data_IF_592087771500
#
_entry.id   IF_592087771500
#
_cell.length_a   1.000
_cell.length_b   1.000
_cell.length_c   1.000
_cell.angle_alpha   90.00
_cell.angle_beta   90.00
_cell.angle_gamma   90.00
#
_symmetry.space_group_name_H-M   'P 1'
#
loop_
_entity.id
_entity.type
_entity.pdbx_description
1 polymer ?
#
# COMPACT_ATOMS: atom_id res chain seq x y z
N UNK A 1 -4.58 -19.91 4.79
CA UNK A 1 -3.79 -18.84 4.12
C UNK A 1 -2.19 -19.25 4.53
N UNK A 2 -1.11 -20.04 3.76
CA UNK A 2 0.36 -20.30 4.10
C UNK A 2 0.85 -18.83 3.99
N UNK A 3 1.10 -18.61 5.37
CA UNK A 3 2.47 -17.76 5.96
C UNK A 3 3.42 -18.36 4.97
N UNK A 4 4.64 -17.18 4.46
CA UNK A 4 5.78 -17.92 3.90
C UNK A 4 6.52 -17.12 4.67
N UNK A 5 7.51 -17.65 5.44
CA UNK A 5 8.73 -17.19 5.96
C UNK A 5 9.88 -16.32 4.69
N UNK A 6 9.64 -15.72 4.41
CA UNK A 6 10.57 -14.62 3.92
C UNK A 6 11.97 -14.39 4.73
N UNK A 7 11.99 -14.81 5.56
CA UNK A 7 13.43 -14.02 6.46
C UNK A 7 13.09 -15.26 7.95
N UNK A 8 13.90 -15.44 8.36
CA UNK A 8 14.33 -16.39 9.73
C UNK A 8 15.34 -15.62 10.77
N UNK A 9 15.01 -15.53 11.29
CA UNK A 9 15.84 -14.43 12.76
C UNK A 9 16.80 -15.96 13.31
N UNK A 10 18.77 -15.07 12.89
CA UNK A 10 19.46 -16.20 13.65
C UNK A 10 19.65 -15.94 14.95
N UNK A 11 19.46 -14.83 15.48
CA UNK A 11 19.87 -14.69 17.26
C UNK A 11 18.46 -13.69 17.58
N UNK A 12 17.29 -14.36 17.85
CA UNK A 12 15.91 -14.00 18.24
C UNK A 12 16.28 -12.95 19.60
N UNK A 13 15.47 -11.80 19.71
CA UNK A 13 15.71 -11.06 21.01
C UNK A 13 16.87 -10.15 21.21
N UNK A 14 17.36 -10.05 22.55
CA UNK A 14 18.20 -8.91 22.74
C UNK A 14 19.56 -8.98 21.80
N UNK A 15 19.87 -8.03 21.42
CA UNK A 15 20.84 -8.19 20.06
C UNK A 15 20.46 -8.18 18.95
N UNK A 16 19.44 -8.88 18.96
CA UNK A 16 18.85 -9.37 17.36
C UNK A 16 19.48 -8.40 16.50
N UNK A 17 20.14 -9.11 15.59
CA UNK A 17 21.08 -8.28 14.11
C UNK A 17 21.29 -9.45 12.90
N UNK A 18 20.99 -10.44 13.02
CA UNK A 18 21.32 -11.65 11.71
C UNK A 18 19.80 -12.47 11.29
N UNK A 19 19.61 -11.88 10.25
CA UNK A 19 18.20 -12.56 9.06
C UNK A 19 18.95 -13.45 8.06
N UNK A 20 18.21 -14.37 7.93
CA UNK A 20 18.66 -14.98 6.82
C UNK A 20 17.12 -14.85 5.62
N UNK A 21 17.24 -14.60 4.50
CA UNK A 21 16.78 -14.27 3.70
C UNK A 21 16.60 -15.22 2.76
N UNK A 22 15.33 -16.00 3.13
CA UNK A 22 14.87 -17.26 1.97
C UNK A 22 14.61 -17.26 0.64
N UNK A 23 13.90 -15.61 -0.04
CA UNK A 23 14.36 -15.10 -1.18
C UNK A 23 15.36 -14.67 -1.58
N UNK A 24 16.40 -14.91 -1.28
CA UNK A 24 17.99 -14.56 -1.88
C UNK A 24 18.93 -15.75 -1.49
N UNK A 25 18.59 -16.63 -0.71
CA UNK A 25 19.51 -17.70 0.05
C UNK A 25 20.45 -16.77 0.78
N UNK A 26 20.58 -16.17 1.46
CA UNK A 26 21.59 -15.16 1.74
C UNK A 26 21.60 -14.93 3.44
N UNK A 27 22.83 -14.64 4.26
CA UNK A 27 22.73 -14.06 5.29
C UNK A 27 22.96 -12.04 5.16
N UNK A 28 21.90 -11.69 6.15
CA UNK A 28 22.21 -10.55 6.19
C UNK A 28 22.88 -10.10 7.66
N UNK A 29 23.71 -9.41 8.06
CA UNK A 29 24.23 -9.37 9.14
C UNK A 29 24.35 -7.37 9.54
N UNK A 30 23.67 -6.99 10.35
CA UNK A 30 23.42 -5.63 10.91
C UNK A 30 24.32 -5.05 11.52
N UNK A 31 24.75 -3.62 11.44
CA UNK A 31 25.45 -3.28 12.69
C UNK A 31 24.02 -2.59 13.79
N UNK A 32 25.12 -2.51 14.97
CA UNK A 32 24.06 -2.25 15.79
C UNK A 32 24.01 -1.52 16.50
N UNK A 33 24.46 -0.19 15.90
CA UNK A 33 24.55 1.35 15.99
C UNK A 33 22.80 1.97 15.46
N UNK A 34 22.08 1.28 15.26
CA UNK A 34 20.86 1.80 14.72
C UNK A 34 21.12 2.17 13.47
N UNK A 35 21.75 2.46 12.33
CA UNK A 35 22.16 2.61 11.17
C UNK A 35 21.28 2.46 10.09
N UNK A 36 21.08 1.52 10.76
CA UNK A 36 20.37 -0.15 9.30
C UNK A 36 21.77 -0.20 8.15
N UNK A 37 22.75 0.11 8.27
CA UNK A 37 23.73 -0.31 7.34
C UNK A 37 23.99 -2.04 8.15
N UNK A 38 24.39 -2.70 6.52
CA UNK A 38 23.99 -4.20 6.99
C UNK A 38 24.94 -4.93 6.03
N UNK A 39 26.24 -6.27 5.92
CA UNK A 39 26.77 -7.10 4.95
C UNK A 39 25.62 -8.58 4.46
N UNK A 40 26.12 -8.34 3.40
CA UNK A 40 25.24 -9.73 2.93
C UNK A 40 26.58 -10.83 2.83
N UNK A 41 26.35 -11.93 2.98
CA UNK A 41 27.41 -13.49 2.99
C UNK A 41 26.59 -14.37 2.73
N UNK A 42 27.05 -15.38 2.19
CA UNK A 42 26.55 -16.84 2.09
C UNK A 42 26.08 -17.27 3.03
N UNK A 43 24.98 -18.06 2.95
CA UNK A 43 24.31 -18.94 4.32
C UNK A 43 25.05 -19.98 4.72
N UNK A 44 25.41 -19.76 6.13
CA UNK A 44 25.54 -20.69 7.11
C UNK A 44 25.16 -22.52 6.77
N UNK A 45 26.35 -23.52 6.56
CA UNK A 45 26.45 -24.41 6.45
C UNK A 45 24.44 -25.35 7.00
N UNK A 46 24.26 -24.84 8.37
CA UNK A 46 23.55 -24.99 9.45
C UNK A 46 22.06 -24.39 8.43
N UNK A 47 21.55 -23.33 8.02
CA UNK A 47 20.98 -22.62 6.97
C UNK A 47 20.25 -23.06 6.06
N UNK A 48 21.34 -24.10 5.55
CA UNK A 48 21.18 -24.22 4.01
C UNK A 48 20.14 -25.28 2.86
N UNK A 49 19.93 -26.10 3.92
CA UNK A 49 18.91 -27.43 3.59
C UNK A 49 17.78 -26.81 4.19
N UNK A 50 17.57 -26.19 5.25
CA UNK A 50 16.00 -25.51 5.99
C UNK A 50 15.43 -24.32 4.65
N UNK A 51 16.63 -23.31 4.01
CA UNK A 51 16.38 -22.26 3.11
C UNK A 51 16.21 -22.96 1.94
N UNK A 52 16.50 -24.16 1.44
CA UNK A 52 16.34 -24.44 0.18
C UNK A 52 14.88 -25.27 0.24
N UNK A 53 14.69 -25.66 1.43
CA UNK A 53 13.26 -26.49 1.16
C UNK A 53 12.34 -24.85 1.42
N UNK A 54 12.33 -24.01 2.65
CA UNK A 54 11.11 -22.83 2.41
C UNK A 54 11.34 -22.33 1.09
N UNK A 55 12.47 -21.91 0.23
CA UNK A 55 12.53 -21.29 -0.85
C UNK A 55 12.07 -22.10 -2.10
N UNK A 56 12.01 -23.65 -2.20
CA UNK A 56 11.40 -24.25 -2.90
C UNK A 56 9.99 -24.41 -2.90
N UNK A 57 9.19 -24.50 -1.75
CA UNK A 57 7.92 -24.38 -0.94
C UNK A 57 7.32 -22.62 -1.53
N UNK A 58 8.61 -21.94 -1.59
CA UNK A 58 7.83 -20.53 -2.45
C UNK A 58 7.84 -20.36 -4.04
N UNK A 59 8.69 -20.86 -4.24
CA UNK A 59 8.59 -20.99 -6.03
C UNK A 59 7.17 -21.72 -6.47
N UNK A 60 7.01 -23.19 -5.60
CA UNK A 60 5.25 -24.21 -5.80
C UNK A 60 4.37 -23.30 -5.52
N UNK A 61 4.74 -22.52 -4.27
CA UNK A 61 3.22 -21.58 -4.04
C UNK A 61 2.99 -20.17 -5.39
N UNK A 62 3.96 -19.57 -5.60
CA UNK A 62 4.45 -19.00 -6.49
C UNK A 62 3.63 -18.97 -7.93
N UNK A 63 4.32 -20.35 -8.19
CA UNK A 63 3.61 -20.98 -9.41
C UNK A 63 2.40 -21.45 -9.99
N UNK A 64 1.67 -21.78 -8.54
CA UNK A 64 0.23 -22.23 -8.38
C UNK A 64 -0.15 -21.19 -8.18
N UNK A 65 -0.22 -19.71 -8.39
CA UNK A 65 -0.95 -18.22 -8.80
C UNK A 65 -1.34 -18.20 -9.93
N UNK A 66 -0.66 -18.92 -10.70
CA UNK A 66 -1.15 -17.92 -12.45
C UNK A 66 -0.64 -19.39 -13.51
N UNK A 67 -1.65 -19.68 -13.75
CA UNK A 67 -1.10 -21.27 -14.61
C UNK A 67 -0.43 -21.49 -15.88
N UNK A 68 0.26 -19.80 -16.63
CA UNK A 68 1.23 -19.77 -17.34
C UNK A 68 3.04 -20.37 -16.48
N UNK A 69 2.56 -19.47 -15.09
CA UNK A 69 3.96 -19.78 -14.31
C UNK A 69 3.92 -21.25 -14.01
N UNK A 70 2.96 -21.82 -13.42
CA UNK A 70 2.61 -23.32 -13.46
C UNK A 70 3.10 -24.22 -14.53
N UNK A 71 2.75 -24.21 -15.76
CA UNK A 71 3.25 -24.31 -17.20
C UNK A 71 4.58 -24.59 -16.86
N UNK A 72 5.16 -23.33 -17.15
CA UNK A 72 7.00 -23.03 -16.90
C UNK A 72 7.68 -23.66 -16.12
N UNK A 73 7.22 -23.94 -14.70
CA UNK A 73 7.54 -24.91 -13.30
C UNK A 73 7.69 -25.58 -13.72
N UNK A 74 6.30 -26.63 -14.25
CA UNK A 74 6.89 -28.12 -14.65
C UNK A 74 7.55 -28.07 -15.82
N UNK A 75 7.82 -27.46 -16.70
CA UNK A 75 9.07 -27.53 -17.90
C UNK A 75 10.67 -27.38 -17.56
N UNK A 76 10.81 -26.21 -16.41
CA UNK A 76 12.06 -25.69 -16.37
C UNK A 76 12.58 -26.14 -14.90
N UNK A 77 11.80 -26.68 -13.46
CA UNK A 77 11.88 -27.08 -12.39
C UNK A 77 12.17 -25.38 -11.89
N UNK A 78 11.86 -24.14 -12.14
CA UNK A 78 12.47 -23.51 -11.36
C UNK A 78 11.87 -21.87 -12.14
N UNK A 79 11.61 -20.28 -11.31
CA UNK A 79 11.00 -19.76 -11.81
C UNK A 79 12.50 -18.45 -12.35
N UNK A 80 12.36 -17.71 -13.24
CA UNK A 80 13.10 -16.02 -13.19
C UNK A 80 12.90 -15.57 -12.13
N UNK A 81 13.54 -14.65 -11.80
CA UNK A 81 13.52 -13.16 -10.96
C UNK A 81 12.64 -12.73 -11.09
N UNK A 82 12.13 -12.30 -12.49
CA UNK A 82 10.90 -11.79 -12.79
C UNK A 82 9.46 -12.29 -12.73
N UNK A 83 10.14 -13.36 -13.32
CA UNK A 83 8.09 -14.36 -13.25
C UNK A 83 7.87 -14.74 -11.27
N UNK A 84 9.25 -15.03 -10.35
CA UNK A 84 9.15 -14.83 -8.93
C UNK A 84 8.26 -13.52 -8.30
N UNK A 85 9.05 -12.40 -9.11
CA UNK A 85 8.64 -11.45 -9.01
C UNK A 85 6.61 -10.53 -9.30
N UNK A 86 6.63 -11.07 -10.59
CA UNK A 86 5.36 -11.23 -10.82
C UNK A 86 4.28 -11.74 -10.23
N UNK A 87 4.58 -13.09 -9.70
CA UNK A 87 3.99 -14.34 -8.90
C UNK A 87 3.58 -14.09 -7.96
N UNK A 88 4.23 -13.34 -6.77
CA UNK A 88 4.37 -12.73 -5.82
C UNK A 88 3.37 -11.66 -5.79
N UNK A 89 4.18 -10.20 -6.92
CA UNK A 89 3.19 -9.31 -6.92
C UNK A 89 1.50 -10.52 -6.89
N UNK A 90 1.12 -10.66 -7.69
CA UNK A 90 -0.08 -11.38 -7.86
C UNK A 90 -0.48 -12.16 -6.96
N UNK A 91 0.02 -12.81 -6.20
CA UNK A 91 -0.59 -13.01 -4.81
C UNK A 91 -0.85 -12.36 -3.71
N UNK A 92 0.13 -11.51 -3.64
CA UNK A 92 -0.38 -10.16 -2.82
C UNK A 92 -1.68 -9.45 -3.16
N UNK A 93 -1.91 -9.28 -4.48
CA UNK A 93 -2.76 -8.70 -4.94
C UNK A 93 -4.44 -9.74 -4.49
N UNK A 94 -4.23 -10.66 -4.68
CA UNK A 94 -5.01 -11.73 -4.47
C UNK A 94 -5.44 -11.67 -3.19
N UNK A 95 -4.49 -11.53 -1.96
CA UNK A 95 -4.92 -11.58 -0.77
C UNK A 95 -4.48 -13.50 -0.43
N UNK A 96 -4.01 -14.19 -1.40
CA UNK A 96 -3.51 -15.62 -1.13
C UNK A 96 -2.34 -15.42 -0.28
N UNK A 97 -1.38 -14.69 -0.85
CA UNK A 97 -0.30 -15.17 0.36
C UNK A 97 0.31 -13.60 1.27
N UNK A 98 0.73 -14.12 2.32
CA UNK A 98 1.44 -12.83 3.55
C UNK A 98 2.14 -13.23 3.91
N UNK A 99 3.53 -12.35 3.74
CA UNK A 99 5.09 -12.54 3.62
C UNK A 99 5.36 -12.33 4.88
N UNK A 100 6.02 -12.83 5.45
CA UNK A 100 6.49 -12.50 7.17
C UNK A 100 8.33 -11.87 6.98
N UNK A 101 8.31 -11.11 7.57
CA UNK A 101 9.87 -10.41 7.67
C UNK A 101 9.85 -10.63 9.27
N UNK A 102 11.61 -10.51 9.52
CA UNK A 102 11.89 -10.24 10.99
C UNK A 102 12.33 -8.96 10.66
N UNK A 103 11.79 -8.01 11.58
CA UNK A 103 12.33 -6.46 11.85
C UNK A 103 12.46 -6.10 12.92
N UNK A 104 13.29 -5.18 13.42
CA UNK A 104 13.38 -4.33 14.81
C UNK A 104 13.28 -3.18 14.56
N UNK A 105 12.77 -2.29 14.77
CA UNK A 105 12.74 -0.45 14.48
C UNK A 105 13.07 -0.08 15.50
N UNK A 106 13.25 -0.51 16.61
CA UNK A 106 14.29 0.39 17.54
C UNK A 106 15.54 0.84 17.42
N UNK A 107 16.18 -1.03 17.01
CA UNK A 107 17.70 -0.77 15.98
C UNK A 107 17.90 -0.93 14.77
N UNK A 108 16.67 -0.70 14.38
CA UNK A 108 16.82 -0.23 12.41
C UNK A 108 17.43 -1.40 11.89
N UNK A 109 17.21 -2.63 11.94
CA UNK A 109 17.21 -4.04 11.69
C UNK A 109 16.50 -4.24 10.92
N UNK A 110 16.33 -5.24 9.45
CA UNK A 110 15.61 -5.84 8.86
C UNK A 110 14.65 -4.45 8.09
N UNK A 111 14.55 -3.10 8.46
CA UNK A 111 13.64 -2.10 7.83
C UNK A 111 13.80 -1.80 6.76
N UNK A 112 15.21 -1.88 6.07
CA UNK A 112 15.36 -1.36 4.91
C UNK A 112 14.84 -2.43 4.09
N UNK A 113 15.12 -3.74 4.18
CA UNK A 113 14.62 -4.75 3.14
C UNK A 113 13.24 -4.68 3.49
N UNK A 114 12.51 -4.35 4.12
CA UNK A 114 11.10 -4.71 4.45
C UNK A 114 10.81 -3.34 3.19
N UNK A 115 11.12 -2.46 3.37
CA UNK A 115 10.59 -1.30 2.55
C UNK A 115 11.21 -1.43 1.19
N UNK A 116 12.23 -1.87 0.82
CA UNK A 116 12.57 -2.46 -0.47
C UNK A 116 11.72 -3.47 -1.16
N UNK A 117 11.24 -4.79 0.13
CA UNK A 117 9.89 -5.24 -0.64
C UNK A 117 8.76 -4.85 -0.99
N UNK A 118 8.21 -4.05 0.03
CA UNK A 118 7.00 -3.08 -0.57
C UNK A 118 7.13 -2.38 -1.67
N UNK A 119 8.48 -2.05 -2.32
CA UNK A 119 8.46 -0.73 -2.76
C UNK A 119 8.33 -1.97 -4.42
N UNK A 120 9.17 -3.25 -4.35
CA UNK A 120 9.19 -3.84 -5.49
C UNK A 120 8.05 -4.59 -5.80
N UNK A 121 7.59 -5.54 -4.77
CA UNK A 121 6.34 -6.57 -4.93
C UNK A 121 4.88 -6.07 -4.00
N UNK A 122 4.84 -4.38 -3.36
CA UNK A 122 3.62 -4.16 -3.28
C UNK A 122 2.96 -4.13 -4.31
N UNK A 123 1.63 -3.67 -3.89
CA UNK A 123 0.46 -3.36 -4.89
C UNK A 123 0.53 -1.75 -4.52
N UNK A 124 0.32 -1.22 -5.84
CA UNK A 124 -0.11 -0.14 -6.14
C UNK A 124 -1.15 0.32 -5.95
N UNK A 125 -1.90 2.00 -6.38
CA UNK A 125 -3.34 2.37 -6.53
C UNK A 125 -3.87 1.85 -7.68
N UNK A 126 -2.79 2.14 -8.67
CA UNK A 126 -2.96 1.60 -9.59
C UNK A 126 -3.68 0.36 -10.23
N UNK A 127 -3.11 -0.70 -9.88
CA UNK A 127 -3.08 -1.68 -9.58
C UNK A 127 -4.72 -2.37 -9.77
N UNK A 128 -5.27 -1.89 -8.68
CA UNK A 128 -6.87 -2.18 -8.99
C UNK A 128 -7.31 -1.45 -9.82
N UNK A 129 -7.31 -0.45 -10.83
CA UNK A 129 -7.73 -0.02 -11.74
C UNK A 129 -8.93 0.73 -11.69
N UNK A 130 -9.59 -0.22 -10.57
CA UNK A 130 -11.64 0.75 -10.22
C UNK A 130 -11.58 0.45 -9.13
N UNK A 131 -12.36 1.23 -8.54
CA UNK A 131 -13.39 1.29 -7.38
C UNK A 131 -14.78 1.06 -7.42
N UNK A 132 -15.54 0.43 -6.62
CA UNK A 132 -16.85 0.51 -6.27
C UNK A 132 -17.21 1.73 -5.70
N UNK A 133 -18.22 2.46 -6.10
CA UNK A 133 -18.82 3.80 -4.99
C UNK A 133 -20.95 3.79 -5.33
N UNK A 134 -20.57 4.51 -4.63
CA UNK A 134 -22.44 4.38 -4.74
C UNK A 134 -22.96 5.43 -5.37
N UNK A 135 -23.95 4.87 -6.50
CA UNK A 135 -24.72 6.47 -6.85
C UNK A 135 -25.56 7.38 -6.02
N UNK A 136 -25.45 8.59 -5.83
CA UNK A 136 -25.72 9.46 -5.17
C UNK A 136 -27.20 9.67 -4.87
N UNK A 137 -28.32 9.16 -5.97
CA UNK A 137 -29.60 9.23 -6.05
C UNK A 137 -30.35 7.99 -5.73
N UNK A 138 -29.30 6.82 -6.68
CA UNK A 138 -30.40 5.58 -6.68
C UNK A 138 -29.30 4.15 -5.30
N UNK A 139 -28.25 4.93 -4.96
CA UNK A 139 -28.21 4.01 -4.00
C UNK A 139 -27.50 2.58 -4.56
N UNK A 140 -27.14 2.85 -6.31
CA UNK A 140 -26.62 1.48 -7.36
C UNK A 140 -25.13 1.87 -6.95
N UNK A 141 -24.82 0.37 -7.28
CA UNK A 141 -23.33 0.16 -7.16
C UNK A 141 -22.71 1.06 -8.82
N UNK A 142 -21.92 1.77 -8.79
CA UNK A 142 -21.18 2.02 -9.86
C UNK A 142 -19.54 1.62 -9.77
N UNK A 143 -18.82 1.43 -10.61
CA UNK A 143 -17.23 1.45 -10.84
C UNK A 143 -16.99 2.93 -10.98
N UNK A 144 -16.09 3.29 -10.45
CA UNK A 144 -14.81 4.38 -10.60
C UNK A 144 -13.67 4.48 -10.76
N UNK A 145 -13.31 4.14 -12.95
CA UNK A 145 -12.14 4.23 -12.58
C UNK A 145 -10.80 5.15 -12.41
N UNK A 146 -9.53 4.37 -11.87
CA UNK A 146 -8.46 5.74 -11.02
C UNK A 146 -8.19 6.43 -12.13
N UNK A 147 -8.16 5.95 -13.51
CA UNK A 147 -7.62 6.66 -14.42
C UNK A 147 -8.11 7.62 -15.10
N UNK A 148 -9.30 8.04 -14.16
CA UNK A 148 -10.63 8.82 -14.94
C UNK A 148 -10.14 10.11 -14.49
N UNK A 149 -11.10 11.28 -15.60
CA UNK A 149 -10.59 12.38 -15.87
C UNK A 149 -11.21 13.70 -14.36
N UNK A 150 -12.45 12.79 -13.85
CA UNK A 150 -13.18 13.67 -13.15
C UNK A 150 -12.64 13.47 -11.59
N UNK A 151 -12.13 14.53 -10.82
CA UNK A 151 -11.89 13.88 -9.74
C UNK A 151 -13.17 13.46 -8.42
N UNK A 152 -12.79 11.72 -7.82
CA UNK A 152 -13.51 11.79 -6.81
C UNK A 152 -12.78 11.45 -5.52
N UNK A 153 -12.93 11.80 -4.50
CA UNK A 153 -12.37 12.24 -3.17
C UNK A 153 -12.99 11.59 -1.95
N UNK A 154 -12.37 10.90 -1.16
CA UNK A 154 -12.81 10.55 -0.04
C UNK A 154 -12.52 11.16 1.14
N UNK A 155 -13.08 11.72 2.21
CA UNK A 155 -12.38 12.43 3.15
C UNK A 155 -12.45 11.34 3.82
N UNK A 156 -11.42 10.70 4.67
CA UNK A 156 -11.31 9.82 6.05
C UNK A 156 -11.46 10.27 7.25
N UNK A 157 -10.46 10.99 7.42
CA UNK A 157 -10.79 11.65 8.94
C UNK A 157 -10.26 13.41 8.77
N UNK A 158 -10.89 13.98 10.07
CA UNK A 158 -11.03 14.97 10.09
C UNK A 158 -10.16 14.73 11.47
N UNK A 159 -9.48 16.23 11.40
CA UNK A 159 -9.08 16.36 13.17
C UNK A 159 -8.84 17.71 13.23
N UNK A 160 -9.51 18.84 14.58
CA UNK A 160 -8.91 20.00 15.20
C UNK A 160 -8.05 20.66 15.32
N UNK A 161 -7.31 21.43 15.08
CA UNK A 161 -5.75 21.56 15.43
C UNK A 161 -6.05 23.19 15.67
N UNK A 162 -5.63 23.80 17.05
CA UNK A 162 -5.40 24.68 17.79
C UNK A 162 -4.74 26.03 16.61
N UNK A 163 -5.33 26.83 16.22
CA UNK A 163 -4.98 28.03 15.27
C UNK A 163 -4.45 27.85 13.43
N UNK A 164 -5.18 26.41 13.39
CA UNK A 164 -5.21 25.66 11.85
C UNK A 164 -6.51 25.80 11.74
N UNK A 165 -7.26 25.01 12.77
CA UNK A 165 -8.88 24.99 12.42
C UNK A 165 -8.99 23.58 11.58
N UNK A 166 -9.94 23.08 11.15
CA UNK A 166 -10.15 21.63 10.73
C UNK A 166 -9.29 21.79 9.29
N UNK A 167 -8.64 20.43 9.93
CA UNK A 167 -7.71 19.81 8.45
C UNK A 167 -8.41 18.13 8.50
N UNK A 168 -8.52 18.20 7.56
CA UNK A 168 -9.60 16.83 6.35
C UNK A 168 -8.64 16.13 6.09
N UNK A 169 -8.60 15.31 6.00
CA UNK A 169 -7.43 13.65 5.24
C UNK A 169 -8.19 13.29 4.75
N UNK A 170 -7.84 13.29 3.38
CA UNK A 170 -8.43 12.15 2.07
C UNK A 170 -7.58 11.33 1.55
N UNK A 171 -8.27 10.57 0.62
CA UNK A 171 -7.45 10.02 -0.85
C UNK A 171 -8.48 10.42 -2.00
N UNK A 172 -7.55 10.84 -2.93
CA UNK A 172 -8.24 10.93 -4.45
C UNK A 172 -8.11 9.21 -4.59
N UNK A 173 -9.84 8.99 -4.84
CA UNK A 173 -9.75 7.63 -5.98
C UNK A 173 -9.50 7.86 -7.60
N UNK A 174 -10.35 9.10 -8.32
CA UNK A 174 -10.13 9.26 -9.32
C UNK A 174 -9.74 10.46 -9.90
N UNK A 175 -9.67 10.95 -11.20
CA UNK A 175 -8.96 11.97 -11.32
C UNK A 175 -7.46 12.78 -10.59
N UNK A 176 -7.68 14.19 -10.81
CA UNK A 176 -6.66 14.87 -9.74
C UNK A 176 -7.38 16.29 -9.27
N UNK A 177 -6.68 16.35 -8.07
CA UNK A 177 -7.31 17.68 -7.15
C UNK A 177 -5.84 18.66 -7.58
N UNK A 178 -6.39 20.38 -7.26
CA UNK A 178 -5.45 21.24 -7.48
C UNK A 178 -6.14 22.09 -6.58
N UNK A 179 -4.79 22.43 -5.66
CA UNK A 179 -5.01 23.95 -4.87
C UNK A 179 -6.13 25.11 -5.72
N UNK A 180 -6.99 25.50 -4.82
CA UNK A 180 -7.88 26.77 -5.39
C UNK A 180 -8.82 26.32 -6.15
N UNK A 181 -8.88 25.12 -6.58
CA UNK A 181 -10.71 24.53 -7.28
C UNK A 181 -11.29 24.70 -6.70
N UNK A 182 -12.68 24.62 -7.30
CA UNK A 182 -14.04 24.27 -6.49
C UNK A 182 -14.82 23.06 -6.42
N UNK A 183 -14.75 22.38 -5.57
CA UNK A 183 -15.23 20.85 -5.75
C UNK A 183 -16.87 20.90 -4.98
N UNK A 184 -17.25 19.94 -5.31
CA UNK A 184 -18.79 19.98 -4.82
C UNK A 184 -18.83 18.32 -3.96
N UNK A 185 -19.50 18.26 -2.42
CA UNK A 185 -19.86 17.42 -1.32
C UNK A 185 -20.27 17.45 -1.87
N UNK A 186 -20.62 15.57 -2.37
CA UNK A 186 -22.00 15.10 -2.66
C UNK A 186 -22.15 14.44 -1.45
N UNK A 187 -22.14 14.11 -0.95
CA UNK A 187 -22.94 13.73 0.53
C UNK A 187 -23.62 14.74 1.15
N UNK A 188 -23.30 15.99 0.60
CA UNK A 188 -23.82 17.19 1.43
C UNK A 188 -24.43 18.35 0.40
N UNK A 189 -24.44 17.87 -0.86
CA UNK A 189 -24.95 19.03 -1.69
C UNK A 189 -24.14 20.68 -1.62
N UNK A 190 -23.24 20.61 -1.12
CA UNK A 190 -22.75 21.92 -0.40
C UNK A 190 -21.51 21.80 -1.73
N UNK A 191 -21.05 22.88 -2.14
CA UNK A 191 -19.52 23.59 -2.63
C UNK A 191 -18.54 23.90 -1.41
N UNK A 192 -17.53 23.27 -1.91
CA UNK A 192 -15.98 23.65 -1.25
C UNK A 192 -15.16 24.03 -1.90
N UNK A 193 -14.32 24.79 -1.58
CA UNK A 193 -12.99 25.14 -2.56
C UNK A 193 -11.84 24.43 -1.63
N UNK A 194 -10.99 23.82 -2.58
CA UNK A 194 -10.28 23.05 -1.66
C UNK A 194 -9.07 23.95 -1.88
N UNK A 195 -9.01 24.39 -0.61
CA UNK A 195 -7.89 25.76 -0.34
C UNK A 195 -6.13 25.10 -0.74
N UNK A 196 -5.21 25.40 0.49
CA UNK A 196 -3.94 25.09 0.34
C UNK A 196 -3.55 23.66 0.84
N UNK A 197 -3.12 22.19 -0.30
CA UNK A 197 -3.23 20.94 0.39
C UNK A 197 -1.98 20.52 0.47
N UNK A 198 -1.55 19.71 1.40
CA UNK A 198 -0.12 19.32 1.86
C UNK A 198 -0.44 17.87 2.07
N UNK A 199 1.39 17.31 2.09
CA UNK A 199 1.22 15.90 2.42
C UNK A 199 1.73 16.12 3.79
N UNK A 200 1.09 15.18 4.38
CA UNK A 200 2.04 14.82 5.69
C UNK A 200 3.01 13.52 5.93
N UNK A 201 3.98 13.90 7.07
CA UNK A 201 4.74 13.13 7.35
C UNK A 201 4.93 13.72 9.03
N UNK A 202 4.05 12.94 9.82
CA UNK A 202 3.97 13.07 11.46
C UNK A 202 3.27 14.62 11.35
N UNK A 203 4.15 15.00 11.77
CA UNK A 203 4.34 16.65 12.18
C UNK A 203 4.34 17.69 11.10
N UNK A 204 5.54 17.06 10.48
CA UNK A 204 5.74 18.03 8.82
C UNK A 204 4.99 17.56 7.69
N UNK A 205 4.76 19.30 7.33
CA UNK A 205 3.55 19.74 6.65
C UNK A 205 4.35 19.89 5.23
N UNK A 206 4.43 19.04 4.17
CA UNK A 206 4.83 19.81 2.36
C UNK A 206 3.48 20.38 2.28
N UNK A 207 3.23 21.69 1.52
CA UNK A 207 2.62 21.88 0.58
C UNK A 207 2.99 21.50 -0.64
N UNK A 208 1.62 20.94 -1.48
CA UNK A 208 1.26 20.51 -2.69
C UNK A 208 0.56 21.47 -3.39
N UNK A 209 0.31 21.37 -4.91
CA UNK A 209 -0.32 22.46 -5.39
C UNK A 209 -1.50 21.25 -6.20
N UNK A 210 -1.24 20.12 -6.36
CA UNK A 210 -1.87 19.06 -6.91
C UNK A 210 -1.96 17.45 -6.03
N UNK A 211 -2.39 16.81 -6.32
CA UNK A 211 -2.47 15.21 -5.54
C UNK A 211 -2.88 14.38 -6.67
N UNK A 212 -2.99 13.45 -7.26
CA UNK A 212 -3.28 12.71 -8.46
C UNK A 212 -4.46 11.40 -7.70
N UNK A 213 -5.00 10.84 -8.54
CA UNK A 213 -5.79 9.52 -7.89
C UNK A 213 -4.38 8.11 -7.30
N UNK A 214 -5.20 7.63 -6.28
CA UNK A 214 -4.22 7.15 -5.54
C UNK A 214 -3.00 7.86 -4.06
N UNK A 215 -3.10 8.85 -4.59
CA UNK A 215 -2.73 9.90 -3.03
C UNK A 215 -3.62 10.03 -2.24
N UNK A 216 -2.54 10.24 -0.86
CA UNK A 216 -3.30 11.00 0.17
C UNK A 216 -3.23 12.26 0.56
N UNK A 217 -3.76 13.31 0.78
CA UNK A 217 -3.38 14.23 1.21
C UNK A 217 -4.13 14.79 2.06
N UNK A 218 -3.92 16.34 2.82
CA UNK A 218 -4.76 16.91 3.49
C UNK A 218 -4.89 18.22 3.05
N UNK A 219 -6.36 18.75 3.51
CA UNK A 219 -6.48 20.18 2.97
C UNK A 219 -6.85 20.83 4.36
N UNK A 220 -6.97 22.10 4.67
CA UNK A 220 -7.21 23.10 5.52
C UNK A 220 -8.74 23.76 5.44
N UNK A 221 -9.73 23.58 6.34
CA UNK A 221 -10.93 25.16 6.15
C UNK A 221 -11.46 24.65 5.48
N UNK A 222 -11.98 23.43 5.18
CA UNK A 222 -13.26 22.84 4.25
C UNK A 222 -14.50 23.01 5.33
N UNK A 223 -15.65 23.95 5.08
CA UNK A 223 -16.77 24.22 5.84
C UNK A 223 -17.69 23.49 6.23
N UNK A 224 -18.08 22.26 5.07
CA UNK A 224 -19.60 21.65 4.91
C UNK A 224 -18.70 19.96 4.82
N UNK A 225 -17.40 19.51 5.29
CA UNK A 225 -17.11 18.66 4.63
C UNK A 225 -16.46 17.89 6.27
N UNK A 226 -16.65 16.52 6.03
CA UNK A 226 -16.34 16.00 7.69
C UNK A 226 -16.07 14.38 7.15
N UNK A 227 -15.93 13.71 7.66
CA UNK A 227 -15.39 12.58 7.74
C UNK A 227 -16.65 11.60 7.37
N UNK A 228 -16.43 10.82 6.05
CA UNK A 228 -17.05 9.75 5.61
C UNK A 228 -17.45 10.64 4.54
N UNK A 229 -17.56 11.63 3.92
CA UNK A 229 -17.94 12.62 3.00
C UNK A 229 -17.17 12.45 1.71
N UNK A 230 -17.94 12.36 0.32
CA UNK A 230 -17.58 12.26 -0.45
C UNK A 230 -17.34 13.63 -1.30
N UNK A 231 -16.23 13.88 -2.21
CA UNK A 231 -16.04 15.28 -2.98
C UNK A 231 -15.88 14.48 -4.40
N UNK A 232 -16.70 15.00 -5.20
CA UNK A 232 -16.43 15.53 -6.62
C UNK A 232 -16.85 16.47 -7.78
N UNK A 233 -16.44 16.55 -8.71
CA UNK A 233 -16.56 17.64 -9.80
C UNK A 233 -18.47 17.80 -9.74
N UNK A 234 -18.75 19.44 -10.03
CA UNK A 234 -20.05 19.69 -10.14
C UNK A 234 -20.52 19.38 -11.29
N UNK A 235 -19.86 19.24 -12.35
CA UNK A 235 -20.55 18.26 -13.56
C UNK A 235 -21.03 17.19 -13.64
N UNK A 236 -20.70 16.49 -12.53
CA UNK A 236 -21.63 15.05 -12.08
C UNK A 236 -21.99 14.83 -10.29
N UNK A 237 -22.75 15.83 -10.09
CA UNK A 237 -23.52 15.96 -8.67
C UNK A 237 -24.36 14.77 -8.77
N UNK A 238 -25.10 14.57 -9.62
CA UNK A 238 -26.19 13.45 -9.34
C UNK A 238 -25.21 11.73 -9.24
N UNK A 239 -23.85 11.31 -9.30
CA UNK A 239 -23.43 10.34 -9.62
C UNK A 239 -22.18 10.14 -8.05
N UNK A 240 -22.34 9.33 -7.01
CA UNK A 240 -21.22 8.64 -6.53
C UNK A 240 -20.71 9.21 -5.24
N UNK A 241 -21.28 8.55 -4.39
CA UNK A 241 -20.79 8.08 -2.79
C UNK A 241 -20.30 6.79 -3.00
N UNK A 242 -18.49 7.08 -2.96
CA UNK A 242 -17.40 5.77 -2.23
C UNK A 242 -18.46 5.37 -0.79
N UNK A 243 -18.37 4.38 -1.14
CA UNK A 243 -19.15 3.59 -0.46
C UNK A 243 -18.24 3.22 0.99
N UNK A 244 -19.23 2.89 1.68
CA UNK A 244 -18.44 2.74 3.46
C UNK A 244 -17.47 1.15 3.60
N UNK A 245 -17.91 0.76 2.11
CA UNK A 245 -17.58 -0.91 2.28
C UNK A 245 -15.46 -0.69 2.30
N UNK A 246 -15.15 0.84 2.31
CA UNK A 246 -13.64 0.74 2.58
C UNK A 246 -13.61 0.28 3.96
N UNK A 247 -14.88 0.65 4.69
CA UNK A 247 -14.40 0.00 6.07
C UNK A 247 -14.27 -1.50 6.76
N UNK A 248 -14.80 -2.02 5.79
CA UNK A 248 -15.13 -3.43 6.18
C UNK A 248 -13.76 -4.79 5.90
N UNK A 249 -12.89 -4.35 5.22
CA UNK A 249 -11.98 -5.14 4.91
C UNK A 249 -10.07 -4.43 5.41
N UNK A 250 -10.32 -3.93 6.34
CA UNK A 250 -9.60 -3.95 7.00
C UNK A 250 -9.95 -3.86 8.56
N UNK A 251 -11.51 -4.71 9.45
CA UNK A 251 -11.22 -4.94 10.48
C UNK A 251 -10.78 -6.74 10.38
#
# INVERSE_FOLDING_TARGET
MPSSDLQLPVNAGPGFNQIVDVLRSELITYQTDGSGKYTESDLPEKWQDRVEELHQELIEFVAESDDTLLEKFFEQGNLSEEEMRSGIHHAIQNQSFIPLFCTSAAVNVGVSRLMTFISKYGSSPVDRGTVVAKESNSDEDISVALDGKEPVVYVFKTISEAHVGDLSFFRVYSGSVFAGMDILNTSRSKSERFGQMFLLNGKNRISVNNLNAGDIGAVVKLKHTHTGNTLSSQNRSEERRVGTECRSRWS
#
